data_IF_171146536980
#
_entry.id   IF_171146536980
#
_cell.length_a   1.000
_cell.length_b   1.000
_cell.length_c   1.000
_cell.angle_alpha   90.00
_cell.angle_beta   90.00
_cell.angle_gamma   90.00
#
_symmetry.space_group_name_H-M   'P 1'
#
loop_
_entity.id
_entity.type
_entity.pdbx_description
1 polymer ?
#
# COMPACT_ATOMS: atom_id res chain seq x y z
N UNK A 1 -10.08 -3.74 -7.44
CA UNK A 1 -9.60 -2.72 -7.73
C UNK A 1 -10.03 -1.26 -7.23
N UNK A 2 -11.69 -1.22 -7.49
CA UNK A 2 -12.23 -0.15 -6.59
C UNK A 2 -11.85 -0.16 -5.08
N UNK A 3 -12.39 -0.70 -4.83
CA UNK A 3 -12.24 -0.62 -3.04
C UNK A 3 -11.16 -1.07 -2.30
N UNK A 4 -9.70 -1.71 -2.82
CA UNK A 4 -8.18 -1.82 -2.54
C UNK A 4 -7.54 -0.39 -2.79
N UNK A 5 -8.06 0.44 -3.41
CA UNK A 5 -7.26 1.59 -4.16
C UNK A 5 -7.40 2.81 -2.83
N UNK A 6 -8.48 2.58 -1.71
CA UNK A 6 -8.31 3.67 -0.69
C UNK A 6 -7.32 2.75 0.25
N UNK A 7 -7.12 1.69 0.40
CA UNK A 7 -5.75 0.98 1.56
C UNK A 7 -4.67 1.30 0.80
N UNK A 8 -4.13 1.37 -0.64
CA UNK A 8 -3.44 1.76 -1.58
C UNK A 8 -2.90 3.41 -1.17
N UNK A 9 -3.94 3.89 -1.34
CA UNK A 9 -3.99 5.49 -1.06
C UNK A 9 -3.31 5.83 0.36
N UNK A 10 -4.05 5.37 1.04
CA UNK A 10 -3.30 5.43 2.95
C UNK A 10 -1.73 5.14 3.00
N UNK A 11 -1.89 3.65 2.07
CA UNK A 11 -0.04 3.34 2.35
C UNK A 11 0.41 4.66 1.61
N UNK A 12 0.33 4.60 0.32
CA UNK A 12 1.23 6.00 -0.02
C UNK A 12 1.06 7.13 1.07
N UNK A 13 -0.31 7.79 1.48
CA UNK A 13 0.07 8.78 2.28
C UNK A 13 1.34 8.67 3.08
N UNK A 14 1.21 7.61 3.69
CA UNK A 14 2.08 7.27 5.15
C UNK A 14 3.49 7.32 4.97
N UNK A 15 3.32 6.86 3.60
CA UNK A 15 5.27 6.53 3.24
C UNK A 15 5.18 8.20 2.43
N UNK A 16 4.91 8.59 2.00
CA UNK A 16 5.50 9.70 2.02
C UNK A 16 5.97 10.62 2.90
N UNK A 17 5.00 10.68 4.45
CA UNK A 17 5.18 11.10 5.17
C UNK A 17 7.17 10.88 6.00
N UNK A 18 6.88 9.44 5.89
CA UNK A 18 7.96 9.08 6.14
C UNK A 18 9.41 9.39 5.09
N UNK A 19 9.20 10.16 3.90
CA UNK A 19 9.96 10.43 3.02
C UNK A 19 10.26 9.40 1.73
N UNK A 20 9.20 8.27 1.59
CA UNK A 20 9.53 7.45 0.57
C UNK A 20 8.83 8.48 -1.01
N UNK A 21 9.71 7.92 -2.04
CA UNK A 21 8.48 8.25 -3.07
C UNK A 21 8.41 6.95 -3.69
N UNK A 22 7.25 6.91 -3.41
CA UNK A 22 5.71 6.56 -3.99
C UNK A 22 4.84 6.84 -4.54
N UNK A 23 4.07 5.84 -5.37
CA UNK A 23 3.01 6.17 -6.73
C UNK A 23 1.74 4.84 -6.37
N UNK A 24 1.08 5.26 -6.90
CA UNK A 24 -0.49 4.57 -6.92
C UNK A 24 -1.08 4.87 -7.85
N UNK A 25 -1.45 3.58 -8.90
CA UNK A 25 -2.40 3.96 -10.15
C UNK A 25 -3.52 3.31 -9.92
N UNK A 26 -4.93 4.17 -10.42
CA UNK A 26 -6.08 3.37 -10.26
C UNK A 26 -6.31 3.07 -11.86
N UNK A 27 -5.34 3.54 -12.80
CA UNK A 27 -5.74 2.88 -14.09
C UNK A 27 -4.73 1.65 -14.34
N UNK A 28 -5.76 0.63 -15.06
CA UNK A 28 -4.98 -0.36 -15.44
C UNK A 28 -3.85 -0.22 -16.18
N UNK A 29 -3.98 0.62 -17.49
CA UNK A 29 -2.57 0.40 -18.18
C UNK A 29 -1.45 1.37 -17.01
N UNK A 30 -1.94 2.41 -16.89
CA UNK A 30 -0.64 3.05 -16.00
C UNK A 30 -0.32 2.21 -14.74
N UNK A 31 -0.98 1.30 -14.47
CA UNK A 31 -0.46 0.48 -13.35
C UNK A 31 0.09 -0.77 -13.76
N UNK A 32 -0.10 -1.31 -15.33
CA UNK A 32 0.89 -2.05 -16.07
C UNK A 32 2.51 -1.57 -16.87
N UNK A 33 2.20 0.01 -17.09
CA UNK A 33 3.06 0.74 -17.81
C UNK A 33 3.62 0.84 -16.74
N UNK A 34 3.59 1.72 -14.92
CA UNK A 34 4.37 1.32 -14.25
C UNK A 34 5.23 0.16 -13.64
N UNK A 35 4.76 -0.65 -13.60
CA UNK A 35 5.57 -2.06 -13.29
C UNK A 35 6.32 -2.77 -14.03
N UNK A 36 6.09 -2.16 -15.80
CA UNK A 36 7.26 -2.32 -16.43
C UNK A 36 8.09 -1.99 -16.63
N UNK A 37 8.47 -0.21 -15.67
CA UNK A 37 9.20 0.90 -15.59
C UNK A 37 10.30 0.26 -14.10
N UNK A 38 9.79 -1.12 -13.69
CA UNK A 38 10.42 -1.23 -12.23
C UNK A 38 11.84 -1.52 -12.46
N UNK A 39 12.65 -1.99 -11.78
CA UNK A 39 13.93 -2.52 -11.88
C UNK A 39 14.32 -3.24 -10.20
N UNK A 40 15.81 -3.86 -10.63
CA UNK A 40 16.11 -4.18 -9.12
C UNK A 40 16.36 -2.79 -8.13
N UNK A 41 16.00 -3.44 -7.23
CA UNK A 41 15.54 -1.97 -5.87
C UNK A 41 14.62 -1.18 -5.50
N UNK A 42 13.73 -1.80 -6.73
CA UNK A 42 12.31 -1.08 -6.31
C UNK A 42 11.42 -2.32 -5.42
N UNK A 43 10.32 -1.38 -4.95
CA UNK A 43 9.41 -2.50 -4.52
C UNK A 43 8.13 -1.72 -4.87
N UNK A 44 7.47 -3.32 -5.69
CA UNK A 44 5.78 -3.24 -6.00
C UNK A 44 5.01 -3.47 -5.17
N UNK A 45 4.03 -2.78 -4.59
CA UNK A 45 2.98 -3.74 -3.35
C UNK A 45 1.76 -3.83 -3.98
N UNK A 46 1.31 -4.45 -4.20
CA UNK A 46 0.09 -5.49 -4.70
C UNK A 46 -1.06 -5.26 -3.34
N UNK A 47 -2.13 -4.86 -3.55
CA UNK A 47 -3.40 -4.68 -2.56
C UNK A 47 -4.58 -4.74 -3.14
N UNK A 48 -4.98 -6.16 -2.92
CA UNK A 48 -6.16 -6.97 -3.65
C UNK A 48 -6.97 -7.88 -2.61
N UNK A 49 -8.20 -7.66 -2.16
CA UNK A 49 -8.82 -8.36 -0.94
C UNK A 49 -9.31 -9.69 -1.35
N UNK A 50 -9.54 -10.20 -2.65
CA UNK A 50 -9.46 -11.35 -3.47
C UNK A 50 -8.15 -11.77 -3.83
N UNK A 51 -6.97 -10.74 -4.17
CA UNK A 51 -6.16 -11.78 -4.38
C UNK A 51 -6.03 -12.24 -5.75
N UNK A 52 -7.23 -11.80 -6.36
CA UNK A 52 -7.81 -12.82 -7.57
C UNK A 52 -8.22 -11.44 -8.77
N UNK A 53 -8.09 -9.95 -8.43
CA UNK A 53 -8.18 -9.33 -9.49
C UNK A 53 -7.66 -9.09 -10.63
N UNK A 54 -7.88 -9.28 -11.80
CA UNK A 54 -6.94 -9.55 -13.23
C UNK A 54 -5.66 -8.58 -13.25
N UNK A 55 -6.30 -7.08 -13.11
CA UNK A 55 -5.24 -6.10 -13.24
C UNK A 55 -4.13 -6.45 -11.95
N UNK A 56 -4.64 -6.37 -11.31
CA UNK A 56 -3.48 -6.01 -9.81
C UNK A 56 -2.46 -7.49 -10.05
N UNK A 57 -2.99 -8.49 -10.49
CA UNK A 57 -2.19 -9.88 -10.78
C UNK A 57 -1.56 -9.77 -11.84
N UNK A 58 -1.67 -9.29 -13.15
CA UNK A 58 -0.88 -8.72 -14.63
C UNK A 58 0.18 -8.07 -13.86
N UNK A 59 -0.55 -6.64 -13.99
CA UNK A 59 0.31 -5.56 -12.97
C UNK A 59 1.81 -6.16 -11.85
N UNK A 60 1.48 -6.89 -11.17
CA UNK A 60 2.43 -7.51 -9.85
C UNK A 60 3.16 -8.36 -10.65
N UNK A 61 2.61 -9.46 -11.69
CA UNK A 61 3.69 -10.11 -12.42
C UNK A 61 4.27 -9.53 -12.95
N UNK A 62 4.01 -8.54 -13.43
CA UNK A 62 4.72 -7.62 -14.32
C UNK A 62 5.91 -6.86 -14.01
N UNK A 63 5.56 -6.67 -12.70
CA UNK A 63 6.61 -5.99 -11.39
C UNK A 63 7.75 -7.12 -11.50
N UNK A 64 7.23 -8.27 -11.10
CA UNK A 64 8.18 -9.13 -10.85
C UNK A 64 9.11 -9.31 -11.67
N UNK A 65 8.52 -9.44 -12.93
CA UNK A 65 9.60 -10.00 -14.37
C UNK A 65 10.30 -8.62 -14.69
N UNK A 66 10.40 -7.18 -14.07
CA UNK A 66 11.06 -6.50 -14.21
C UNK A 66 12.19 -6.07 -13.31
N UNK A 67 11.93 -7.13 -12.32
CA UNK A 67 13.21 -7.70 -11.02
C UNK A 67 12.65 -6.57 -9.73
N UNK A 68 12.11 -6.07 -9.92
CA UNK A 68 11.35 -5.79 -8.50
C UNK A 68 10.98 -6.60 -7.59
N UNK A 69 11.26 -6.47 -6.06
CA UNK A 69 11.02 -6.83 -5.09
C UNK A 69 9.12 -7.26 -4.99
N UNK A 70 8.62 -7.72 -4.80
CA UNK A 70 7.02 -7.98 -4.32
C UNK A 70 6.62 -8.13 -3.28
N UNK A 71 5.63 -7.18 -2.31
CA UNK A 71 4.91 -7.27 -1.09
C UNK A 71 3.42 -7.26 -2.04
N UNK A 72 2.81 -8.65 -1.46
CA UNK A 72 1.69 -8.41 -1.68
C UNK A 72 0.36 -8.39 -0.43
N UNK A 73 -0.71 -8.07 -0.12
CA UNK A 73 -1.82 -8.02 0.82
C UNK A 73 -2.99 -8.10 0.09
N UNK A 74 -3.78 -9.35 0.67
CA UNK A 74 -4.60 -9.78 0.64
C UNK A 74 -5.19 -10.72 1.77
N UNK A 75 -6.95 -10.77 1.79
CA UNK A 75 -7.54 -11.75 2.29
C UNK A 75 -7.66 -12.97 2.53
N UNK A 76 -6.66 -13.91 1.06
CA UNK A 76 -7.32 -15.33 1.15
C UNK A 76 -5.42 -15.88 0.96
N UNK A 77 -5.10 -16.35 1.87
CA UNK A 77 -3.95 -16.97 1.68
C UNK A 77 -3.27 -18.02 0.36
N UNK A 78 -4.08 -18.15 -0.11
CA UNK A 78 -4.04 -19.13 -1.43
C UNK A 78 -4.46 -18.19 -2.73
N UNK A 79 -4.09 -17.16 -2.76
CA UNK A 79 -4.94 -16.31 -3.59
C UNK A 79 -3.88 -16.50 -4.45
N UNK A 80 -4.23 -16.27 -6.11
CA UNK A 80 -2.93 -16.49 -7.49
C UNK A 80 -2.04 -14.99 -7.28
N UNK A 81 -2.66 -13.93 -6.90
CA UNK A 81 -1.18 -12.96 -6.37
C UNK A 81 -0.45 -13.26 -5.93
N UNK A 82 -0.31 -14.32 -4.66
CA UNK A 82 0.54 -14.93 -3.80
C UNK A 82 1.70 -15.51 -4.45
N UNK A 83 0.97 -16.10 -5.84
CA UNK A 83 2.57 -16.82 -6.48
C UNK A 83 3.70 -15.60 -7.15
N UNK A 84 3.11 -14.64 -7.25
CA UNK A 84 4.13 -13.84 -7.69
C UNK A 84 4.92 -12.71 -6.60
N UNK A 85 4.58 -13.16 -5.24
CA UNK A 85 4.64 -12.31 -4.06
C UNK A 85 6.24 -12.81 -4.17
N UNK A 86 7.26 -11.81 -3.15
CA UNK A 86 8.48 -11.88 -2.45
C UNK A 86 7.80 -12.45 -0.72
N UNK A 87 7.26 -11.34 -0.55
CA UNK A 87 6.37 -11.46 0.84
C UNK A 87 4.89 -11.18 0.52
N UNK A 88 4.00 -12.54 1.17
CA UNK A 88 2.50 -12.50 1.02
C UNK A 88 1.60 -12.16 2.66
N UNK A 89 1.52 -10.77 2.84
CA UNK A 89 0.85 -10.19 4.03
C UNK A 89 -0.74 -10.52 3.63
N UNK A 90 -1.20 -11.78 4.81
CA UNK A 90 -2.84 -12.50 4.57
C UNK A 90 -3.93 -11.93 6.34
N UNK A 91 -4.84 -11.15 5.44
CA UNK A 91 -5.63 -10.56 6.75
C UNK A 91 -6.96 -11.64 7.03
N UNK A 92 -6.80 -12.92 6.32
CA UNK A 92 -7.75 -13.91 6.56
C UNK A 92 -9.61 -13.19 7.27
N UNK A 93 -9.92 -12.46 6.83
CA UNK A 93 -11.57 -12.09 7.61
C UNK A 93 -11.95 -12.49 7.02
N UNK A 94 -12.63 -13.32 7.83
CA UNK A 94 -14.09 -14.12 7.29
C UNK A 94 -15.37 -13.58 7.28
N UNK A 95 -15.17 -12.30 7.01
CA UNK A 95 -16.39 -11.50 6.82
C UNK A 95 -17.01 -11.56 5.65
N UNK A 96 -18.39 -12.67 6.06
CA UNK A 96 -19.04 -12.77 4.44
C UNK A 96 -20.56 -11.81 5.09
N UNK A 97 -20.22 -10.40 4.30
CA UNK A 97 -21.46 -9.31 4.34
C UNK A 97 -21.97 -9.00 2.85
N UNK A 98 -23.00 -10.10 2.77
CA UNK A 98 -23.73 -9.75 1.63
C UNK A 98 -22.95 -10.05 0.42
N UNK A 99 -22.65 -11.05 0.01
CA UNK A 99 -21.85 -11.47 -1.31
C UNK A 99 -20.44 -10.84 -1.60
N UNK A 100 -20.23 -10.90 -2.56
CA UNK A 100 -18.74 -10.26 -3.57
C UNK A 100 -19.09 -8.63 -3.11
N UNK A 101 -20.05 -7.98 -2.64
CA UNK A 101 -19.80 -6.93 -3.08
C UNK A 101 -19.49 -5.53 -2.03
N UNK A 102 -19.68 -5.37 -0.83
CA UNK A 102 -18.90 -4.69 0.18
C UNK A 102 -18.34 -5.66 1.06
N UNK A 103 -16.85 -5.82 1.65
CA UNK A 103 -15.72 -6.03 2.34
C UNK A 103 -15.41 -5.04 3.59
N UNK A 104 -15.58 -5.59 4.41
CA UNK A 104 -14.43 -4.50 5.73
C UNK A 104 -13.08 -4.81 4.96
N UNK A 105 -12.76 -3.08 5.22
CA UNK A 105 -11.01 -2.94 5.41
C UNK A 105 -10.44 -3.18 6.42
N UNK A 106 -11.17 -2.91 7.50
CA UNK A 106 -10.07 -2.28 8.67
C UNK A 106 -9.12 -3.28 9.11
N UNK A 107 -9.12 -4.83 8.43
CA UNK A 107 -7.83 -5.64 8.99
C UNK A 107 -6.70 -5.17 7.63
N UNK A 108 -7.15 -4.45 6.34
CA UNK A 108 -5.83 -4.00 5.98
C UNK A 108 -5.51 -3.38 6.07
N UNK A 109 -5.93 -1.97 6.75
CA UNK A 109 -5.66 -0.94 7.00
C UNK A 109 -4.90 -1.03 8.38
N UNK A 110 -5.49 -1.61 9.28
CA UNK A 110 -4.44 -2.37 10.47
C UNK A 110 -3.24 -2.82 9.52
N UNK A 111 -3.57 -3.75 8.85
CA UNK A 111 -1.41 -4.19 8.79
C UNK A 111 -0.86 -2.70 7.67
N UNK A 112 -1.73 -2.08 6.67
CA UNK A 112 -0.57 -0.94 6.50
C UNK A 112 -0.35 0.25 7.81
N UNK A 113 -1.14 0.23 8.56
CA UNK A 113 -0.91 1.12 10.38
C UNK A 113 0.73 0.13 10.71
N UNK A 114 0.62 -1.43 10.46
CA UNK A 114 1.99 -2.02 10.95
C UNK A 114 3.27 -2.06 10.15
N UNK A 115 2.71 -1.94 9.09
CA UNK A 115 3.77 -1.89 8.39
C UNK A 115 4.38 -0.06 8.15
N UNK A 116 3.42 0.98 8.59
CA UNK A 116 3.81 2.01 8.95
C UNK A 116 4.57 2.03 10.34
N UNK A 117 4.43 1.51 10.83
CA UNK A 117 4.69 1.31 12.38
C UNK A 117 6.50 0.85 12.51
N UNK A 118 6.08 -0.76 11.59
CA UNK A 118 7.80 -1.12 11.32
C UNK A 118 8.73 -0.83 10.82
N UNK A 119 8.39 0.55 9.34
CA UNK A 119 9.16 1.16 9.38
C UNK A 119 9.60 2.20 9.58
N UNK A 120 8.73 2.51 11.09
CA UNK A 120 9.51 3.78 11.64
C UNK A 120 10.27 3.30 12.56
N UNK A 121 9.91 1.68 13.21
CA UNK A 121 10.50 1.47 13.96
C UNK A 121 11.99 0.80 13.75
N UNK A 122 11.96 0.14 12.40
CA UNK A 122 13.69 0.18 11.68
C UNK A 122 14.38 1.17 11.60
N UNK A 123 14.38 2.08 12.14
CA UNK A 123 15.41 3.43 12.06
C UNK A 123 14.62 4.37 12.71
N UNK A 124 14.27 4.34 14.08
CA UNK A 124 13.52 5.57 14.79
C UNK A 124 14.03 6.70 14.30
N UNK A 125 15.27 7.07 14.60
CA UNK A 125 16.46 8.61 14.77
C UNK A 125 15.22 9.25 13.41
N UNK A 126 15.84 8.51 12.32
CA UNK A 126 15.48 8.46 10.89
C UNK A 126 14.27 9.03 10.81
N UNK A 127 13.25 7.88 10.68
CA UNK A 127 11.92 8.60 10.70
C UNK A 127 11.25 9.41 11.26
N UNK A 128 11.47 9.67 12.60
CA UNK A 128 10.86 10.52 13.49
C UNK A 128 11.43 12.43 12.89
N UNK A 129 12.13 11.94 12.69
CA UNK A 129 13.00 13.43 11.90
C UNK A 129 12.18 13.71 10.73
N UNK A 130 11.99 12.92 9.73
CA UNK A 130 11.44 12.75 8.35
C UNK A 130 9.57 13.32 9.07
N UNK A 131 9.07 12.57 9.93
CA UNK A 131 7.91 12.98 10.33
C UNK A 131 7.66 14.39 10.73
N UNK A 132 8.67 14.71 11.51
CA UNK A 132 8.78 16.41 12.38
C UNK A 132 8.86 17.14 11.05
N UNK A 133 9.50 17.11 9.92
CA UNK A 133 9.60 17.69 9.07
C UNK A 133 8.63 18.24 7.72
N UNK A 134 7.39 16.51 7.81
CA UNK A 134 6.16 16.87 7.16
C UNK A 134 5.51 17.63 8.04
N UNK A 135 5.46 17.29 9.25
CA UNK A 135 3.92 17.67 10.50
C UNK A 135 4.25 19.14 10.34
N UNK A 136 5.78 19.93 9.97
CA UNK A 136 6.21 21.32 9.80
C UNK A 136 5.04 21.73 8.71
N UNK A 137 5.41 20.76 7.68
CA UNK A 137 4.70 21.64 6.72
C UNK A 137 3.12 21.71 6.45
N UNK A 138 2.39 20.78 7.83
CA UNK A 138 1.44 20.61 7.86
C UNK A 138 0.81 22.02 8.48
N UNK A 139 1.31 21.74 9.38
CA UNK A 139 0.98 22.96 10.41
C UNK A 139 0.89 24.99 9.89
N UNK A 140 1.59 24.94 8.77
CA UNK A 140 2.04 26.16 7.86
C UNK A 140 0.71 26.08 7.05
N UNK A 141 -0.33 24.52 6.43
CA UNK A 141 -1.55 25.18 6.76
C UNK A 141 -2.55 25.27 7.04
N UNK A 142 -2.53 25.00 8.56
CA UNK A 142 -3.24 25.28 9.43
C UNK A 142 -3.73 26.56 9.89
N UNK A 143 -5.25 27.15 10.00
CA UNK A 143 -5.47 28.18 10.69
C UNK A 143 -4.71 28.20 12.20
N UNK A 144 -4.08 29.09 12.60
CA UNK A 144 -3.71 29.45 14.39
C UNK A 144 -4.83 29.68 14.81
N UNK A 145 -5.50 28.85 15.95
CA UNK A 145 -6.25 29.01 16.46
C UNK A 145 -5.39 30.57 17.39
N UNK A 146 -6.24 31.54 17.21
CA UNK A 146 -5.67 33.09 17.67
C UNK A 146 -6.96 32.74 18.79
N UNK A 147 -6.47 32.09 20.27
CA UNK A 147 -6.77 32.21 21.63
C UNK A 147 -6.90 33.96 21.59
N UNK A 148 -7.93 34.53 21.60
CA UNK A 148 -8.25 35.49 22.45
C UNK A 148 -7.83 35.68 23.94
#
# INVERSE_FOLDING_TARGET
VENSASVAQDLVTKLLYLGFNCMMYSDIYLQEISASNLREGDLAIGISHSGSSKSTVNAIRQARKSGASVLCLTNQENALIGKWADLLLCTENRQMLYGNAIFSRISEIAVVDMIYVGVILSDYKKYTERLDRSSRIVRKHGYENTKK
#
